data_IF_901157489111
#
_entry.id   IF_901157489111
#
_cell.length_a   1.000
_cell.length_b   1.000
_cell.length_c   1.000
_cell.angle_alpha   90.00
_cell.angle_beta   90.00
_cell.angle_gamma   90.00
#
_symmetry.space_group_name_H-M   'P 1'
#
loop_
_entity.id
_entity.type
_entity.pdbx_description
1 polymer ?
#
# COMPACT_ATOMS: atom_id res chain seq x y z
N UNK A 1 -9.92 -12.14 -1.15
CA UNK A 1 -11.09 -11.16 -2.07
C UNK A 1 -11.53 -12.06 -3.28
N UNK A 2 -10.79 -12.49 -4.64
CA UNK A 2 -11.06 -13.57 -5.39
C UNK A 2 -11.76 -14.85 -5.42
N UNK A 3 -11.52 -15.30 -4.41
CA UNK A 3 -11.86 -16.45 -4.13
C UNK A 3 -13.33 -16.24 -3.48
N UNK A 4 -13.76 -15.46 -2.48
CA UNK A 4 -14.57 -14.96 -2.02
C UNK A 4 -16.09 -14.30 -3.17
N UNK A 5 -15.42 -13.80 -4.14
CA UNK A 5 -15.92 -13.71 -5.72
C UNK A 5 -16.21 -14.61 -6.48
N UNK A 6 -16.18 -15.72 -6.04
CA UNK A 6 -16.19 -17.23 -6.73
C UNK A 6 -15.26 -17.45 -8.03
N UNK A 7 -13.89 -16.63 -7.78
CA UNK A 7 -12.61 -16.91 -8.53
C UNK A 7 -11.94 -18.35 -8.48
N UNK A 8 -11.45 -19.09 -9.24
CA UNK A 8 -10.61 -20.02 -8.93
C UNK A 8 -9.39 -19.52 -9.19
N UNK A 9 -8.08 -19.33 -7.87
CA UNK A 9 -7.13 -19.16 -7.65
C UNK A 9 -6.02 -19.83 -7.40
N UNK A 10 -5.08 -19.51 -8.41
CA UNK A 10 -3.60 -20.21 -8.40
C UNK A 10 -3.01 -18.92 -7.07
N UNK A 11 -2.42 -19.74 -6.37
CA UNK A 11 -1.33 -19.07 -5.70
C UNK A 11 0.18 -19.13 -5.75
N UNK A 12 0.86 -18.37 -6.33
CA UNK A 12 2.73 -19.37 -6.17
C UNK A 12 3.29 -18.47 -4.99
N UNK A 13 4.04 -19.32 -4.36
CA UNK A 13 4.91 -18.92 -3.60
C UNK A 13 6.13 -19.67 -3.76
N UNK A 14 7.39 -18.79 -3.13
CA UNK A 14 8.95 -19.43 -3.81
C UNK A 14 9.21 -20.59 -2.99
N UNK A 15 8.74 -20.93 -1.95
CA UNK A 15 9.19 -22.00 -1.25
C UNK A 15 7.84 -22.65 -0.56
N UNK A 16 8.33 -24.44 -0.37
CA UNK A 16 7.04 -24.88 0.20
C UNK A 16 6.53 -24.64 1.76
N UNK A 17 7.23 -23.72 2.48
CA UNK A 17 7.54 -23.37 4.04
C UNK A 17 6.45 -22.07 3.63
N UNK A 18 6.62 -21.73 2.69
CA UNK A 18 5.98 -20.10 2.27
C UNK A 18 4.62 -20.53 2.06
N UNK A 19 4.39 -21.53 0.81
CA UNK A 19 3.47 -22.23 0.53
C UNK A 19 1.91 -22.33 1.56
N UNK A 20 2.57 -22.79 2.24
CA UNK A 20 2.12 -23.77 3.65
C UNK A 20 1.34 -22.72 4.82
N UNK A 21 2.23 -21.83 4.89
CA UNK A 21 1.85 -20.44 5.14
C UNK A 21 0.93 -19.81 4.93
N UNK A 22 0.76 -20.08 3.68
CA UNK A 22 -0.30 -19.00 2.80
C UNK A 22 -1.64 -19.39 2.75
N UNK A 23 -1.23 -21.08 2.64
CA UNK A 23 -3.07 -21.43 2.92
C UNK A 23 -3.30 -21.71 4.19
N UNK A 24 -2.32 -21.79 4.88
CA UNK A 24 -2.84 -21.63 6.30
C UNK A 24 -3.69 -19.91 6.61
N UNK A 25 -3.10 -19.23 6.19
CA UNK A 25 -3.36 -17.40 6.27
C UNK A 25 -5.01 -17.53 5.58
N UNK A 26 -5.31 -17.97 4.36
CA UNK A 26 -6.09 -18.06 3.48
C UNK A 26 -7.22 -18.40 4.41
N UNK A 27 -7.09 -19.79 4.59
CA UNK A 27 -7.93 -21.02 5.06
C UNK A 27 -8.64 -20.09 6.44
N UNK A 28 -7.63 -19.44 7.31
CA UNK A 28 -7.96 -18.54 8.24
C UNK A 28 -8.88 -17.75 8.44
N UNK A 29 -8.52 -16.80 7.47
CA UNK A 29 -9.23 -15.63 7.16
C UNK A 29 -10.73 -16.02 6.44
N UNK A 30 -10.61 -17.41 5.44
CA UNK A 30 -12.08 -17.78 4.99
C UNK A 30 -13.38 -18.65 6.39
N UNK A 31 -12.40 -18.88 7.43
CA UNK A 31 -12.48 -19.57 8.72
C UNK A 31 -13.41 -18.43 9.46
N UNK A 32 -12.64 -17.09 9.35
CA UNK A 32 -13.09 -16.08 10.56
C UNK A 32 -14.53 -15.44 9.36
N UNK A 33 -14.77 -15.44 8.21
CA UNK A 33 -15.69 -15.12 7.38
C UNK A 33 -16.93 -16.02 7.61
N UNK A 34 -16.91 -17.27 8.01
CA UNK A 34 -17.76 -18.49 8.17
C UNK A 34 -18.30 -18.19 9.69
N UNK A 35 -17.35 -18.36 10.43
CA UNK A 35 -18.10 -17.94 11.89
C UNK A 35 -18.41 -16.67 11.76
N UNK A 36 -18.28 -15.70 11.51
CA UNK A 36 -19.28 -14.18 11.15
C UNK A 36 -20.85 -14.70 10.27
N UNK A 37 -20.64 -15.72 9.54
CA UNK A 37 -22.14 -16.46 8.83
C UNK A 37 -22.03 -15.29 7.52
N UNK A 38 -20.68 -14.67 7.34
CA UNK A 38 -20.94 -14.70 6.10
C UNK A 38 -20.46 -15.87 4.79
N UNK A 39 -20.10 -16.49 5.05
CA UNK A 39 -20.18 -17.60 3.88
C UNK A 39 -20.73 -18.99 4.72
N UNK A 40 -21.64 -19.88 3.70
CA UNK A 40 -22.01 -21.36 4.56
C UNK A 40 -20.61 -22.21 4.39
N UNK A 41 -20.96 -23.20 5.01
CA UNK A 41 -19.33 -23.88 5.30
C UNK A 41 -19.53 -24.76 3.63
N UNK A 42 -20.66 -24.88 3.11
CA UNK A 42 -20.12 -25.86 1.64
C UNK A 42 -19.18 -24.60 1.21
N UNK A 43 -19.96 -23.06 1.05
CA UNK A 43 -18.76 -21.84 0.28
C UNK A 43 -17.07 -22.31 1.08
N UNK A 44 -17.20 -22.46 1.95
CA UNK A 44 -15.87 -22.47 2.28
C UNK A 44 -14.99 -23.88 1.89
N UNK A 45 -15.46 -24.94 2.29
CA UNK A 45 -15.21 -26.29 1.73
C UNK A 45 -14.73 -25.82 0.24
N UNK A 46 -16.06 -25.80 -0.66
CA UNK A 46 -14.86 -25.33 -2.26
C UNK A 46 -13.94 -24.42 -2.58
N UNK A 47 -14.17 -23.25 -1.92
CA UNK A 47 -12.38 -22.27 -1.78
C UNK A 47 -11.29 -23.27 -1.26
N UNK A 48 -11.41 -23.67 -0.48
CA UNK A 48 -10.33 -24.01 0.10
C UNK A 48 -9.55 -25.37 -0.37
N UNK A 49 -10.96 -26.66 -0.61
CA UNK A 49 -10.27 -27.96 -1.22
C UNK A 49 -10.15 -27.44 -2.97
N UNK A 50 -11.14 -26.79 -3.40
CA UNK A 50 -11.23 -26.72 -5.19
C UNK A 50 -11.00 -25.56 -5.73
N UNK A 51 -11.25 -24.30 -5.38
CA UNK A 51 -11.18 -23.32 -5.88
C UNK A 51 -9.92 -22.51 -5.47
N UNK A 52 -8.57 -23.41 -5.04
CA UNK A 52 -7.57 -22.61 -4.19
C UNK A 52 -6.78 -23.81 -4.70
N UNK A 53 -6.17 -23.56 -5.52
CA UNK A 53 -4.42 -24.25 -5.53
C UNK A 53 -3.26 -23.00 -5.45
N UNK A 54 -2.14 -24.02 -4.38
CA UNK A 54 -0.92 -23.18 -4.09
C UNK A 54 0.10 -24.52 -4.33
N UNK A 55 1.09 -23.25 -5.33
CA UNK A 55 2.02 -24.21 -5.94
C UNK A 55 3.61 -23.33 -5.82
N UNK A 56 4.27 -23.47 -6.16
CA UNK A 56 5.75 -23.20 -5.76
C UNK A 56 6.35 -23.17 -8.09
N UNK A 57 5.63 -24.00 -8.59
CA UNK A 57 5.67 -23.77 -9.97
C UNK A 57 4.94 -22.72 -10.61
N UNK A 58 5.61 -21.83 -11.46
CA UNK A 58 4.91 -20.78 -12.33
C UNK A 58 4.30 -21.68 -13.16
N UNK A 59 4.97 -22.98 -13.79
CA UNK A 59 3.95 -23.80 -14.98
C UNK A 59 2.39 -24.12 -14.49
N UNK A 60 2.06 -23.66 -13.08
CA UNK A 60 0.50 -23.55 -13.25
C UNK A 60 -0.21 -22.77 -13.52
N UNK A 61 0.53 -21.68 -13.89
CA UNK A 61 0.14 -20.24 -14.34
C UNK A 61 -0.48 -20.37 -15.74
N UNK A 62 -0.22 -21.44 -16.80
CA UNK A 62 0.09 -21.54 -17.95
C UNK A 62 -1.76 -21.43 -18.53
N UNK A 63 -2.50 -21.49 -17.93
CA UNK A 63 -3.82 -21.39 -18.47
C UNK A 63 -4.51 -20.48 -17.71
N UNK A 64 -4.28 -19.72 -16.65
CA UNK A 64 -4.86 -18.49 -16.62
C UNK A 64 -5.08 -17.77 -17.62
N UNK A 65 -6.36 -16.74 -17.04
CA UNK A 65 -6.31 -15.25 -17.66
C UNK A 65 -5.88 -14.18 -17.45
N UNK A 66 -5.36 -14.52 -15.96
CA UNK A 66 -4.97 -12.90 -15.28
C UNK A 66 -3.73 -13.24 -14.01
N UNK A 67 -3.16 -12.61 -14.01
CA UNK A 67 -2.08 -13.01 -13.21
C UNK A 67 -2.35 -11.63 -12.11
N UNK A 68 -2.35 -11.37 -10.83
CA UNK A 68 -1.80 -10.01 -10.26
C UNK A 68 -0.21 -10.37 -9.07
N UNK A 69 0.32 -10.00 -9.35
CA UNK A 69 1.96 -9.59 -9.15
C UNK A 69 1.63 -9.15 -7.61
N UNK A 70 2.47 -9.59 -6.74
CA UNK A 70 2.39 -8.88 -5.34
C UNK A 70 3.66 -9.69 -4.44
N UNK A 71 4.75 -9.40 -5.52
CA UNK A 71 6.09 -9.90 -4.89
C UNK A 71 6.70 -8.26 -4.29
N UNK A 72 7.88 -8.59 -3.50
CA UNK A 72 8.84 -7.28 -2.97
C UNK A 72 8.72 -6.24 -4.25
N UNK A 73 8.40 -4.84 -3.42
CA UNK A 73 8.47 -3.50 -4.04
C UNK A 73 9.82 -2.96 -4.62
N UNK A 74 10.38 -4.02 -5.53
CA UNK A 74 12.07 -3.76 -6.04
C UNK A 74 11.64 -3.99 -7.74
N UNK A 75 12.30 -3.14 -8.08
CA UNK A 75 11.96 -2.69 -9.87
C UNK A 75 12.84 -4.48 -10.60
N UNK A 76 13.85 -4.37 -10.08
CA UNK A 76 14.63 -5.55 -10.54
C UNK A 76 13.78 -6.75 -10.69
N UNK A 77 13.31 -6.98 -9.05
CA UNK A 77 12.76 -8.28 -8.92
C UNK A 77 11.34 -8.52 -10.00
N UNK A 78 10.37 -7.38 -9.75
CA UNK A 78 9.49 -7.28 -10.66
C UNK A 78 9.37 -7.37 -12.13
N UNK A 79 10.81 -7.10 -12.83
CA UNK A 79 10.97 -7.35 -14.14
C UNK A 79 11.36 -8.62 -14.39
N UNK A 80 12.16 -9.55 -13.38
CA UNK A 80 12.53 -10.84 -13.40
C UNK A 80 10.73 -11.80 -13.19
N UNK A 81 10.25 -11.25 -12.29
CA UNK A 81 8.98 -12.24 -12.09
C UNK A 81 7.77 -11.97 -13.57
N UNK A 82 7.94 -10.95 -14.32
CA UNK A 82 6.93 -10.37 -15.39
C UNK A 82 8.11 -11.23 -16.24
N UNK A 83 8.91 -10.92 -16.65
CA UNK A 83 9.78 -11.56 -17.98
C UNK A 83 9.49 -13.31 -17.28
N UNK A 84 8.88 -13.87 -16.41
CA UNK A 84 8.93 -15.46 -15.97
C UNK A 84 7.18 -15.46 -16.94
N UNK A 85 6.55 -14.44 -16.09
CA UNK A 85 5.21 -14.73 -16.54
C UNK A 85 4.91 -14.50 -17.59
N UNK A 86 5.22 -13.93 -18.67
CA UNK A 86 5.66 -13.64 -20.12
C UNK A 86 5.64 -14.45 -20.82
N UNK A 87 6.50 -15.59 -20.48
CA UNK A 87 7.24 -16.80 -21.26
C UNK A 87 6.09 -17.92 -20.62
N UNK A 88 5.72 -17.95 -19.75
CA UNK A 88 4.56 -18.96 -19.17
C UNK A 88 3.30 -19.10 -19.55
N UNK A 89 2.90 -17.73 -19.07
CA UNK A 89 1.04 -17.56 -19.23
C UNK A 89 0.79 -17.56 -20.65
N UNK A 90 -0.60 -17.96 -21.32
CA UNK A 90 -1.01 -18.36 -22.55
C UNK A 90 -0.91 -16.41 -23.11
N UNK A 91 -0.87 -16.82 -24.00
CA UNK A 91 -1.20 -15.41 -25.02
C UNK A 91 -2.63 -14.87 -24.64
N UNK A 92 -2.77 -13.24 -24.30
CA UNK A 92 -3.95 -12.24 -24.13
C UNK A 92 -4.28 -12.43 -22.29
N UNK A 93 -3.59 -13.64 -21.87
CA UNK A 93 -3.54 -13.48 -20.16
C UNK A 93 -2.70 -12.45 -20.23
N UNK A 94 -4.09 -11.15 -18.92
CA UNK A 94 -3.33 -10.12 -18.56
C UNK A 94 -2.39 -10.27 -17.28
N UNK A 95 -1.48 -9.17 -17.36
CA UNK A 95 -0.29 -9.52 -16.37
C UNK A 95 -0.72 -7.92 -15.21
N UNK A 96 -1.12 -8.19 -14.31
CA UNK A 96 -1.23 -7.02 -13.36
C UNK A 96 -0.17 -6.92 -12.33
N UNK A 97 0.29 -5.93 -12.13
CA UNK A 97 1.44 -5.59 -11.00
C UNK A 97 0.52 -5.00 -9.85
N UNK A 98 0.60 -5.36 -8.67
CA UNK A 98 0.06 -4.64 -7.51
C UNK A 98 0.69 -3.53 -6.78
N UNK A 99 1.98 -2.85 -7.47
CA UNK A 99 2.70 -2.16 -6.73
C UNK A 99 2.41 -0.87 -6.65
N UNK A 100 2.70 -0.47 -5.76
CA UNK A 100 2.05 1.14 -5.09
C UNK A 100 2.91 2.26 -5.51
N UNK A 101 4.35 2.30 -5.78
CA UNK A 101 5.06 3.18 -6.32
C UNK A 101 5.95 2.99 -7.40
N UNK A 102 5.95 1.85 -7.39
CA UNK A 102 6.60 1.65 -9.36
C UNK A 102 6.42 1.94 -10.19
N UNK A 103 7.12 1.88 -11.49
CA UNK A 103 6.47 2.98 -12.80
C UNK A 103 5.62 1.42 -13.59
N UNK A 104 4.66 1.31 -13.95
CA UNK A 104 4.19 0.50 -14.49
C UNK A 104 4.37 0.26 -15.73
N UNK A 105 4.82 1.62 -16.66
CA UNK A 105 5.52 1.28 -18.16
C UNK A 105 6.61 0.65 -18.40
N UNK A 106 7.12 0.77 -17.02
CA UNK A 106 8.74 0.09 -17.37
C UNK A 106 8.59 -1.15 -16.59
N UNK A 107 7.69 -1.63 -15.65
CA UNK A 107 7.37 -3.00 -15.86
C UNK A 107 6.92 -3.46 -17.09
N UNK A 108 5.77 -3.22 -18.09
CA UNK A 108 5.55 -3.52 -18.96
C UNK A 108 6.46 -3.44 -20.36
N UNK A 109 7.08 -2.48 -20.23
CA UNK A 109 8.72 -2.91 -21.01
C UNK A 109 9.38 -3.92 -21.39
N UNK A 110 9.24 -4.58 -19.98
CA UNK A 110 10.14 -6.05 -19.75
C UNK A 110 9.45 -6.93 -19.96
N UNK A 111 8.43 -6.83 -20.50
CA UNK A 111 7.45 -8.35 -21.62
C UNK A 111 7.74 -8.11 -22.85
N UNK A 112 7.20 -9.02 -23.49
CA UNK A 112 7.09 -9.13 -25.01
C UNK A 112 5.82 -8.62 -25.80
N UNK A 113 4.97 -8.22 -24.58
CA UNK A 113 3.15 -7.88 -24.70
C UNK A 113 2.97 -6.30 -23.42
N UNK A 114 2.97 -5.62 -23.98
CA UNK A 114 3.37 -4.89 -22.80
C UNK A 114 1.65 -4.16 -23.01
N UNK A 115 1.35 -4.74 -24.11
CA UNK A 115 -0.38 -3.96 -23.73
C UNK A 115 -1.79 -4.78 -23.25
N UNK A 116 -0.93 -6.58 -22.94
CA UNK A 116 -1.29 -6.81 -21.71
C UNK A 116 -1.25 -6.74 -20.89
N UNK A 117 -0.28 -5.74 -20.37
CA UNK A 117 -0.02 -4.95 -18.67
C UNK A 117 -0.70 -4.04 -18.08
N UNK A 118 -0.16 -4.29 -16.99
CA UNK A 118 -1.81 -3.26 -16.05
C UNK A 118 -1.45 -3.19 -14.96
N UNK A 119 -1.80 -2.02 -13.88
CA UNK A 119 -1.45 -1.73 -12.32
C UNK A 119 -2.96 -2.07 -11.82
N UNK A 120 -2.95 -3.09 -10.74
CA UNK A 120 -4.22 -3.16 -10.35
C UNK A 120 -3.70 -3.30 -8.48
N UNK A 121 -3.64 -1.67 -8.00
CA UNK A 121 -2.93 -1.38 -6.46
C UNK A 121 -4.25 -2.01 -5.57
N UNK A 122 -4.17 -2.64 -5.17
CA UNK A 122 -5.18 -2.97 -3.59
C UNK A 122 -4.76 -2.29 -2.63
N UNK A 123 -5.61 -2.20 -1.46
CA UNK A 123 -4.92 -1.82 -0.13
C UNK A 123 -5.18 -2.37 0.32
N UNK A 124 -4.37 -2.56 1.55
CA UNK A 124 -4.32 -3.36 2.78
C UNK A 124 -4.58 -3.12 3.85
N UNK A 125 -6.06 -4.50 4.40
CA UNK A 125 -6.13 -5.84 3.94
C UNK A 125 -7.50 -5.67 2.78
N UNK A 126 -6.99 -6.58 1.47
CA UNK A 126 -7.11 -6.41 0.25
C UNK A 126 -8.66 -6.95 0.40
N UNK A 127 -9.06 -7.59 0.74
CA UNK A 127 -10.39 -8.53 0.97
C UNK A 127 -11.04 -7.30 2.09
N UNK A 128 -10.48 -6.32 2.76
CA UNK A 128 -11.94 -5.63 3.66
C UNK A 128 -11.79 -3.76 3.17
N UNK A 129 -10.78 -3.17 2.46
CA UNK A 129 -10.44 -2.11 1.77
C UNK A 129 -11.39 -1.98 0.76
N UNK A 130 -11.89 -0.91 -0.02
CA UNK A 130 -13.05 -0.71 -1.33
C UNK A 130 -12.41 -0.59 -2.14
N UNK A 131 -11.24 0.64 -1.87
CA UNK A 131 -10.85 0.96 -3.23
C UNK A 131 -9.42 0.34 -3.83
N UNK A 132 -9.73 0.19 -5.22
CA UNK A 132 -8.77 -0.28 -6.06
C UNK A 132 -8.63 0.96 -7.15
N UNK A 133 -7.24 0.87 -7.31
CA UNK A 133 -6.49 1.51 -8.69
C UNK A 133 -6.06 1.31 -9.67
N UNK A 134 -6.85 1.22 -11.01
CA UNK A 134 -6.92 0.73 -11.97
C UNK A 134 -5.76 1.72 -12.70
N UNK A 135 -4.70 1.16 -12.48
CA UNK A 135 -3.33 1.96 -12.91
C UNK A 135 -2.75 1.62 -14.75
N UNK A 136 -3.38 2.85 -15.15
CA UNK A 136 -3.47 2.55 -16.92
C UNK A 136 -1.97 3.09 -17.56
N UNK A 137 -0.64 2.31 -17.45
CA UNK A 137 0.06 2.13 -18.24
C UNK A 137 0.28 2.54 -20.02
N UNK A 138 0.86 3.55 -20.69
CA UNK A 138 0.94 3.90 -21.87
C UNK A 138 0.23 2.80 -22.89
N UNK A 139 0.89 1.88 -23.12
CA UNK A 139 0.31 0.73 -23.80
C UNK A 139 -0.31 0.17 -23.11
N UNK A 140 -0.96 -0.05 -22.34
CA UNK A 140 -2.42 -0.85 -22.12
C UNK A 140 -3.12 -1.49 -23.02
N UNK A 141 -4.05 -2.10 -23.48
CA UNK A 141 -4.84 -2.05 -24.37
C UNK A 141 -6.12 -1.56 -23.88
N UNK A 142 -7.30 -1.16 -24.37
CA UNK A 142 -8.48 -0.74 -23.93
C UNK A 142 -9.51 -2.06 -23.25
N UNK A 143 -9.55 -3.11 -23.55
CA UNK A 143 -9.68 -4.03 -23.39
C UNK A 143 -9.39 -4.63 -22.22
N UNK A 144 -7.90 -4.66 -21.70
CA UNK A 144 -7.07 -4.96 -20.71
C UNK A 144 -7.65 -3.96 -19.85
N UNK A 145 -8.13 -2.51 -19.66
CA UNK A 145 -8.52 -1.51 -19.06
C UNK A 145 -10.29 -1.70 -18.83
N UNK A 146 -10.46 -2.13 -19.14
CA UNK A 146 -12.11 -3.04 -19.26
C UNK A 146 -12.56 -3.49 -18.22
N UNK A 147 -11.23 -4.77 -18.80
CA UNK A 147 -11.39 -6.04 -17.96
C UNK A 147 -10.78 -5.50 -16.08
N UNK A 148 -10.08 -4.89 -16.34
CA UNK A 148 -9.90 -4.04 -14.87
C UNK A 148 -10.65 -3.42 -14.02
N UNK A 149 -11.59 -2.92 -15.04
CA UNK A 149 -12.41 -2.39 -14.12
C UNK A 149 -13.96 -3.28 -13.65
N UNK A 150 -13.93 -4.64 -14.85
CA UNK A 150 -14.92 -5.45 -14.24
C UNK A 150 -14.82 -6.18 -13.33
N UNK A 151 -12.86 -6.75 -13.38
CA UNK A 151 -12.79 -7.09 -12.25
C UNK A 151 -12.81 -6.78 -11.01
N UNK A 152 -12.98 -5.86 -10.75
CA UNK A 152 -12.85 -4.57 -9.70
C UNK A 152 -14.38 -4.66 -9.19
N UNK A 153 -15.51 -4.69 -10.03
CA UNK A 153 -16.79 -4.65 -9.89
C UNK A 153 -16.94 -5.81 -9.40
N UNK A 154 -16.42 -6.94 -9.61
CA UNK A 154 -16.62 -8.54 -9.31
C UNK A 154 -16.20 -8.94 -7.94
N UNK A 155 -15.09 -8.38 -7.38
CA UNK A 155 -14.86 -7.85 -6.08
C UNK A 155 -15.01 -7.52 -5.32
N UNK A 156 -16.04 -6.72 -5.56
CA UNK A 156 -16.82 -5.68 -5.17
C UNK A 156 -16.39 -4.32 -4.80
N UNK A 157 -15.43 -3.85 -5.28
CA UNK A 157 -14.86 -2.37 -5.52
C UNK A 157 -14.80 -1.69 -5.51
N UNK A 158 -14.67 -0.32 -5.54
CA UNK A 158 -14.75 0.95 -6.12
C UNK A 158 -13.40 1.12 -6.96
N UNK A 159 -13.08 0.98 -8.09
CA UNK A 159 -12.55 0.99 -9.06
C UNK A 159 -12.52 2.84 -9.30
N UNK A 160 -11.07 3.00 -9.64
CA UNK A 160 -10.74 4.51 -10.01
C UNK A 160 -9.59 4.42 -11.19
N UNK A 161 -9.75 4.78 -12.05
CA UNK A 161 -8.66 5.04 -13.10
C UNK A 161 -7.39 5.69 -12.66
N UNK A 162 -6.65 5.66 -12.45
CA UNK A 162 -5.22 6.02 -12.34
C UNK A 162 -4.04 5.93 -13.98
N UNK A 163 -3.34 6.99 -13.68
CA UNK A 163 -1.86 7.07 -14.56
C UNK A 163 -0.49 7.06 -13.88
N UNK A 164 0.27 6.53 -14.46
CA UNK A 164 1.37 6.20 -13.52
C UNK A 164 2.00 7.03 -13.24
N UNK A 165 2.76 7.27 -12.24
CA UNK A 165 3.24 8.28 -11.22
C UNK A 165 3.72 7.67 -9.90
N UNK A 166 4.27 8.17 -8.95
CA UNK A 166 4.84 7.91 -7.89
C UNK A 166 3.50 8.02 -6.72
N UNK A 167 3.33 6.59 -6.66
CA UNK A 167 1.79 6.54 -5.02
C UNK A 167 0.58 6.97 -6.08
N UNK A 168 0.62 6.83 -7.20
CA UNK A 168 -0.68 7.12 -7.94
C UNK A 168 -1.77 8.46 -7.44
N UNK A 169 -2.68 7.34 -7.20
CA UNK A 169 -3.97 8.80 -6.47
C UNK A 169 -4.15 8.57 -4.59
N UNK A 170 -4.25 7.19 -4.84
CA UNK A 170 -4.74 7.49 -3.00
C UNK A 170 -3.29 7.85 -2.37
N UNK A 171 -1.92 7.28 -2.28
CA UNK A 171 -1.19 7.32 -1.86
C UNK A 171 -0.17 9.24 -2.07
N UNK A 172 -0.67 9.41 -2.83
CA UNK A 172 -0.03 10.68 -3.02
C UNK A 172 -0.80 11.59 -2.06
N UNK A 173 -2.60 11.70 -2.56
CA UNK A 173 -3.32 12.24 -1.56
C UNK A 173 -2.65 11.81 -0.07
N UNK A 174 -2.75 10.62 0.64
CA UNK A 174 -1.49 10.79 1.47
C UNK A 174 -0.69 11.12 2.30
N UNK A 175 0.01 11.28 1.14
CA UNK A 175 1.12 11.45 1.33
C UNK A 175 1.56 12.87 1.52
N UNK A 176 0.50 14.04 1.15
CA UNK A 176 0.41 15.22 0.88
C UNK A 176 -0.12 15.71 2.17
N UNK A 177 -1.40 15.40 2.96
CA UNK A 177 -1.73 16.15 3.96
C UNK A 177 -1.16 15.32 5.08
N UNK A 178 -0.11 13.84 5.04
CA UNK A 178 0.56 13.61 5.95
C UNK A 178 1.77 14.62 6.28
N UNK A 179 2.49 14.98 5.39
CA UNK A 179 3.03 15.93 5.17
C UNK A 179 3.00 17.22 5.67
N UNK A 180 1.52 17.92 5.71
CA UNK A 180 1.18 18.66 6.48
C UNK A 180 0.95 18.80 7.94
N UNK A 181 0.43 17.28 7.76
CA UNK A 181 0.26 16.86 9.48
C UNK A 181 1.47 17.06 10.25
N UNK A 182 2.60 16.53 9.50
CA UNK A 182 4.32 16.55 10.15
C UNK A 182 4.78 17.59 10.10
N UNK A 183 4.42 18.68 9.20
CA UNK A 183 4.83 20.25 9.44
C UNK A 183 4.08 21.02 10.77
N UNK A 184 2.77 21.03 11.02
CA UNK A 184 2.05 21.23 11.88
C UNK A 184 2.48 20.78 12.92
N UNK A 185 2.95 19.62 13.44
CA UNK A 185 3.95 19.00 14.46
C UNK A 185 4.93 19.69 14.85
N UNK A 186 6.08 20.14 13.64
CA UNK A 186 7.36 20.93 13.93
C UNK A 186 6.60 21.98 14.34
N UNK A 187 5.59 23.29 14.38
CA UNK A 187 4.87 24.13 14.01
C UNK A 187 4.67 24.37 15.87
N UNK A 188 4.24 22.94 16.66
CA UNK A 188 4.31 22.80 17.86
C UNK A 188 3.04 22.03 18.32
N UNK A 189 2.07 21.67 16.96
CA UNK A 189 1.06 21.53 17.40
C UNK A 189 1.21 19.69 17.65
N UNK A 190 0.14 18.97 18.83
CA UNK A 190 0.74 17.63 18.95
C UNK A 190 -0.75 16.74 17.75
N UNK A 191 0.61 15.48 17.37
CA UNK A 191 -0.40 14.22 16.69
C UNK A 191 -1.37 14.22 16.96
N UNK A 192 -1.82 14.13 18.75
CA UNK A 192 -3.07 13.92 18.73
C UNK A 192 -4.10 14.68 18.79
N UNK A 193 -4.15 15.71 18.94
CA UNK A 193 -5.22 16.58 18.63
C UNK A 193 -5.10 16.69 16.90
N UNK A 194 -4.23 16.81 15.98
CA UNK A 194 -4.31 16.35 14.55
C UNK A 194 -5.09 15.27 14.37
N UNK A 195 -5.06 14.13 14.49
CA UNK A 195 -5.80 13.04 14.73
C UNK A 195 -7.22 13.02 15.29
N UNK A 196 -7.16 13.82 16.42
CA UNK A 196 -8.49 13.99 16.81
C UNK A 196 -9.17 14.96 15.88
N UNK A 197 -9.08 16.27 15.13
CA UNK A 197 -9.60 17.06 14.54
C UNK A 197 -10.16 16.10 13.51
N UNK A 198 -8.98 15.52 12.43
CA UNK A 198 -9.52 15.19 11.32
C UNK A 198 -10.32 14.13 11.59
N UNK A 199 -10.38 13.43 12.71
CA UNK A 199 -11.85 12.23 13.38
C UNK A 199 -12.74 13.36 13.28
N UNK A 200 -13.03 14.00 14.49
CA UNK A 200 -14.35 15.08 14.19
C UNK A 200 -14.56 15.57 12.89
N UNK A 201 -13.64 16.20 11.92
CA UNK A 201 -13.95 16.28 10.60
C UNK A 201 -14.59 15.07 10.01
N UNK A 202 -14.72 13.89 10.35
CA UNK A 202 -14.84 12.77 9.68
C UNK A 202 -14.49 11.84 8.70
N UNK A 203 -12.78 11.72 8.73
CA UNK A 203 -12.13 10.75 8.78
C UNK A 203 -12.27 9.49 9.76
N UNK A 204 -12.04 8.81 9.13
CA UNK A 204 -12.63 7.29 9.74
C UNK A 204 -11.06 7.01 10.85
N UNK A 205 -9.95 7.36 10.38
CA UNK A 205 -8.69 8.08 11.64
C UNK A 205 -7.62 8.91 11.32
N UNK A 206 -7.02 9.41 12.08
CA UNK A 206 -6.20 10.86 11.83
C UNK A 206 -4.63 9.97 10.65
N UNK A 207 -4.14 10.82 10.51
CA UNK A 207 -2.71 10.69 10.05
C UNK A 207 -1.76 9.70 10.45
N UNK A 208 -1.77 10.00 11.70
CA UNK A 208 -0.71 9.35 12.95
C UNK A 208 -0.92 8.11 13.07
N UNK A 209 -2.39 7.95 13.50
CA UNK A 209 -2.89 6.49 13.98
C UNK A 209 -2.91 5.42 12.75
N UNK A 210 -3.28 6.28 11.14
CA UNK A 210 -2.83 5.44 10.36
C UNK A 210 -1.24 5.17 9.85
N UNK A 211 -0.67 5.84 10.37
CA UNK A 211 0.94 5.48 10.38
C UNK A 211 1.55 4.35 10.93
N UNK A 212 0.76 4.24 12.57
CA UNK A 212 0.75 3.06 13.85
C UNK A 212 -0.10 1.76 12.82
N UNK A 213 -0.98 1.94 12.31
CA UNK A 213 -1.93 0.93 11.73
C UNK A 213 -1.15 0.04 10.25
N UNK A 214 -0.43 1.41 9.52
CA UNK A 214 0.49 0.81 8.74
C UNK A 214 1.56 -0.09 8.94
N UNK A 215 2.14 0.67 9.72
CA UNK A 215 3.75 0.48 10.31
C UNK A 215 4.54 1.93 9.92
N UNK A 216 5.11 2.31 11.00
CA UNK A 216 5.86 3.54 10.85
C UNK A 216 7.71 3.35 9.90
N UNK A 217 7.89 1.79 9.70
CA UNK A 217 9.10 1.67 8.86
C UNK A 217 8.69 1.56 7.62
N UNK A 218 7.73 1.45 6.51
CA UNK A 218 6.85 1.74 5.47
C UNK A 218 7.19 3.43 4.92
N UNK A 219 6.66 4.29 6.32
CA UNK A 219 7.22 5.59 6.06
C UNK A 219 8.44 6.13 6.15
N UNK A 220 9.46 5.32 7.17
CA UNK A 220 11.09 5.35 7.33
C UNK A 220 11.70 5.47 6.26
N UNK A 221 11.27 3.96 5.23
CA UNK A 221 11.71 3.28 4.63
C UNK A 221 11.66 4.40 3.12
N UNK A 222 10.40 5.25 3.15
CA UNK A 222 10.41 5.55 1.77
C UNK A 222 11.17 7.11 2.44
N UNK A 223 11.22 7.89 3.29
CA UNK A 223 11.99 8.41 3.60
C UNK A 223 13.57 8.95 3.35
N UNK A 224 14.02 7.61 3.95
CA UNK A 224 15.26 6.95 3.45
C UNK A 224 15.34 7.22 2.14
N UNK A 225 14.63 6.57 1.24
CA UNK A 225 14.47 6.41 -0.07
C UNK A 225 14.64 7.74 -0.80
N UNK A 226 13.73 8.74 -0.57
CA UNK A 226 13.96 10.08 -1.40
C UNK A 226 15.27 11.19 -0.37
N UNK A 227 15.69 10.56 0.29
CA UNK A 227 16.62 11.67 0.65
C UNK A 227 17.66 11.73 0.04
N UNK A 228 17.85 10.95 -1.16
CA UNK A 228 19.00 11.62 -2.11
C UNK A 228 18.34 12.12 -3.25
N UNK A 229 17.01 12.58 -3.41
CA UNK A 229 16.86 13.34 -4.47
C UNK A 229 15.69 14.49 -3.91
N UNK A 230 16.20 14.36 -2.51
CA UNK A 230 15.66 16.04 -1.81
C UNK A 230 15.96 16.90 -2.16
N UNK A 231 14.74 18.15 -2.07
CA UNK A 231 15.52 19.48 -2.56
C UNK A 231 16.12 20.05 -0.67
N UNK A 232 16.85 20.32 -0.71
CA UNK A 232 17.89 21.22 0.34
C UNK A 232 17.11 22.10 1.47
N UNK A 233 16.36 22.99 0.71
CA UNK A 233 15.18 23.75 1.12
C UNK A 233 14.10 22.64 1.76
N UNK A 234 13.75 21.76 1.39
CA UNK A 234 12.51 20.67 1.73
C UNK A 234 12.75 21.02 3.19
N UNK A 235 11.64 21.16 3.81
CA UNK A 235 11.58 20.76 5.10
C UNK A 235 10.87 19.80 5.55
N UNK A 236 11.72 18.71 6.44
CA UNK A 236 12.02 17.57 6.59
C UNK A 236 11.75 17.25 8.00
N UNK A 237 10.68 16.36 8.81
CA UNK A 237 10.30 15.98 10.21
C UNK A 237 11.67 14.97 9.91
N UNK A 238 12.50 14.85 11.43
CA UNK A 238 13.45 13.82 11.71
C UNK A 238 12.77 13.48 12.96
N UNK A 239 11.57 14.09 13.44
CA UNK A 239 10.87 13.17 14.84
C UNK A 239 10.30 11.78 14.42
N UNK A 240 9.59 11.51 13.19
CA UNK A 240 9.27 9.84 12.86
C UNK A 240 10.53 8.78 13.02
N UNK A 241 11.93 9.37 12.28
CA UNK A 241 12.81 8.43 12.08
C UNK A 241 13.65 8.09 13.73
N UNK A 242 13.07 8.95 14.49
CA UNK A 242 13.26 8.47 15.91
C UNK A 242 12.67 7.45 16.73
N UNK A 243 11.44 7.77 16.42
CA UNK A 243 10.35 6.80 16.64
C UNK A 243 10.73 5.48 16.07
N UNK A 244 11.06 5.25 15.22
CA UNK A 244 11.50 3.90 14.24
C UNK A 244 13.00 3.19 14.43
N UNK A 245 14.18 4.24 14.71
CA UNK A 245 15.41 4.12 15.43
C UNK A 245 15.06 3.53 16.90
N UNK A 246 14.09 3.85 17.82
CA UNK A 246 13.80 3.13 18.96
C UNK A 246 13.06 1.54 18.66
N UNK A 247 12.85 1.17 17.56
CA UNK A 247 12.38 -0.25 17.33
C UNK A 247 10.59 -0.41 17.32
N UNK A 248 10.02 1.35 17.40
CA UNK A 248 8.57 1.57 17.56
C UNK A 248 8.63 1.51 16.13
N UNK A 249 7.37 0.52 15.76
CA UNK A 249 6.79 0.51 13.88
C UNK A 249 5.34 0.47 14.10
N UNK A 250 5.01 1.47 15.55
CA UNK A 250 3.21 1.12 15.39
C UNK A 250 2.47 0.06 16.08
N UNK A 251 1.32 -0.79 15.21
CA UNK A 251 0.92 -1.55 16.42
C UNK A 251 1.30 -3.06 16.35
N UNK A 252 2.32 -3.22 14.93
CA UNK A 252 2.60 -4.25 15.07
C UNK A 252 4.04 -4.92 16.14
N UNK A 253 4.30 -3.43 16.62
CA UNK A 253 5.63 -3.32 17.97
C UNK A 253 5.02 -2.97 19.06
N UNK A 254 3.56 -2.65 18.92
CA UNK A 254 2.76 -2.56 20.21
C UNK A 254 3.14 -0.92 20.64
N UNK A 255 3.74 -0.14 19.93
CA UNK A 255 4.34 1.25 20.31
C UNK A 255 4.46 1.99 19.07
N UNK A 256 4.27 3.41 19.09
CA UNK A 256 4.11 4.20 18.11
C UNK A 256 4.30 5.22 18.19
N UNK A 257 3.46 6.56 17.80
CA UNK A 257 2.75 7.44 18.47
C UNK A 257 1.66 7.39 19.36
N UNK A 258 1.67 5.95 18.78
CA UNK A 258 0.25 5.66 20.41
C UNK A 258 0.64 4.58 21.08
N UNK A 259 0.49 4.09 22.50
CA UNK A 259 1.02 2.92 22.76
C UNK A 259 -0.52 1.72 22.73
N UNK A 260 -0.10 1.08 22.09
CA UNK A 260 -1.49 -0.31 22.05
C UNK A 260 -1.42 -1.27 22.93
N UNK A 261 -2.18 -1.63 23.64
CA UNK A 261 -2.42 -2.98 24.51
C UNK A 261 -2.78 -4.17 23.53
N UNK A 262 -2.53 -4.88 24.27
CA UNK A 262 -2.81 -6.37 23.62
C UNK A 262 -4.24 -6.69 23.73
N UNK A 263 -4.94 -7.11 22.48
CA UNK A 263 -6.29 -7.13 22.46
C UNK A 263 -7.16 -6.02 22.52
N UNK A 264 -6.67 -4.53 22.37
CA UNK A 264 -7.04 -3.22 22.23
C UNK A 264 -7.37 -2.74 21.51
N UNK A 265 -8.09 -2.26 20.21
CA UNK A 265 -8.48 -1.93 18.93
C UNK A 265 -8.01 -0.40 19.08
N UNK A 266 -7.77 0.31 20.07
CA UNK A 266 -7.20 1.65 20.12
C UNK A 266 -6.08 2.09 20.63
N UNK A 267 -5.37 2.74 20.15
CA UNK A 267 -4.30 3.56 21.33
C UNK A 267 -3.93 4.50 22.25
N UNK A 268 -3.74 4.36 23.32
CA UNK A 268 -2.97 5.71 24.28
C UNK A 268 -2.39 6.85 23.31
N UNK A 269 -2.54 8.08 23.83
CA UNK A 269 -1.29 8.56 23.42
C UNK A 269 -0.08 8.33 23.98
N UNK A 270 0.72 7.94 23.17
CA UNK A 270 2.67 8.06 23.62
C UNK A 270 3.20 9.14 23.76
N UNK A 271 2.81 10.01 24.95
CA UNK A 271 3.88 11.52 24.83
C UNK A 271 5.02 11.19 24.53
N UNK A 272 6.12 10.42 24.65
CA UNK A 272 7.46 10.18 24.56
C UNK A 272 8.19 10.05 22.99
N UNK A 273 7.11 9.76 21.98
CA UNK A 273 6.99 9.85 20.81
C UNK A 273 7.27 11.44 20.01
N UNK A 274 7.10 12.69 20.46
CA UNK A 274 7.41 13.50 20.51
C UNK A 274 8.03 14.63 21.54
N UNK A 275 8.65 13.70 21.83
CA UNK A 275 9.77 14.32 23.10
C UNK A 275 10.85 14.76 22.28
N UNK A 276 11.11 14.14 21.09
CA UNK A 276 12.45 14.54 20.09
C UNK A 276 12.23 16.30 19.25
N UNK A 277 10.65 16.28 19.67
CA UNK A 277 10.31 17.54 18.54
C UNK A 277 10.67 18.62 18.98
N UNK A 278 10.98 18.68 20.79
CA UNK A 278 11.79 20.03 21.58
C UNK A 278 12.42 20.44 20.76
N UNK A 279 13.53 19.63 20.52
CA UNK A 279 15.34 19.89 20.40
C UNK A 279 15.05 20.40 19.02
N UNK A 280 14.51 20.14 18.29
CA UNK A 280 14.57 20.83 16.85
C UNK A 280 13.91 22.17 16.99
N UNK A 281 12.99 22.39 17.48
CA UNK A 281 12.18 24.12 17.37
C UNK A 281 13.29 24.59 18.17
N UNK A 282 13.98 24.34 19.32
CA UNK A 282 15.19 24.83 20.19
C UNK A 282 15.93 25.14 19.16
N UNK A 283 16.63 24.52 18.66
CA UNK A 283 17.91 24.80 17.30
C UNK A 283 17.51 25.30 16.23
N UNK A 284 16.53 25.37 16.15
CA UNK A 284 16.02 27.06 14.79
C UNK A 284 15.35 28.64 15.85
N UNK A 285 15.26 28.47 16.66
CA UNK A 285 14.69 29.42 17.68
C UNK A 285 16.42 30.29 17.62
N UNK A 286 17.47 29.24 17.90
CA UNK A 286 19.00 29.98 18.03
C UNK A 286 19.57 30.20 16.43
N UNK A 287 19.07 29.71 15.36
CA UNK A 287 19.58 30.00 14.06
C UNK A 287 18.83 31.11 13.51
N UNK A 288 18.32 32.13 14.09
CA UNK A 288 18.04 33.57 13.73
C UNK A 288 17.61 34.07 11.93
N UNK A 289 16.80 33.05 11.20
CA UNK A 289 16.88 32.80 9.76
C UNK A 289 15.24 33.85 9.56
N UNK A 290 15.34 34.53 9.09
CA UNK A 290 14.37 35.09 8.62
C UNK A 290 13.63 34.44 7.29
N UNK A 291 12.79 34.02 7.42
CA UNK A 291 11.79 33.45 6.41
C UNK A 291 12.05 34.18 4.81
N UNK A 292 12.42 33.50 3.82
CA UNK A 292 12.61 33.98 2.25
C UNK A 292 11.36 34.70 2.21
N UNK A 293 10.95 35.70 1.50
CA UNK A 293 9.32 35.72 1.13
C UNK A 293 9.39 34.88 0.06
N UNK A 294 7.76 34.10 -0.17
CA UNK A 294 7.41 33.53 -1.58
C UNK A 294 7.20 34.60 -2.87
N UNK A 295 8.17 34.77 -3.39
CA UNK A 295 7.97 35.12 -4.76
C UNK A 295 8.24 33.95 -6.10
N UNK A 296 7.12 33.39 -6.31
CA UNK A 296 7.18 32.73 -7.41
C UNK A 296 6.02 31.63 -7.72
N UNK A 297 5.02 31.67 -7.62
CA UNK A 297 4.11 30.99 -8.14
C UNK A 297 3.98 30.38 -9.51
N UNK A 298 4.73 29.16 -9.43
CA UNK A 298 4.07 27.83 -10.86
C UNK A 298 2.46 27.51 -10.60
N UNK A 299 2.20 28.05 -11.23
CA UNK A 299 0.47 27.58 -11.73
C UNK A 299 0.56 25.80 -11.47
N UNK A 300 -0.09 24.76 -10.51
CA UNK A 300 -0.60 23.85 -10.68
C UNK A 300 -0.90 23.49 -11.84
N UNK A 301 -0.06 22.62 -12.31
CA UNK A 301 -1.15 21.53 -13.57
C UNK A 301 -2.19 20.91 -12.66
N UNK A 302 -3.23 21.40 -13.13
CA UNK A 302 -4.66 20.60 -12.98
C UNK A 302 -5.14 19.66 -14.12
N UNK A 303 -5.38 18.57 -13.70
CA UNK A 303 -5.77 17.44 -14.16
C UNK A 303 -5.03 15.78 -14.29
#
# INVERSE_FOLDING_TARGET
AALLAGFNVVLIEMKEDAAEAARGRIAGNLSGALKRGKITQMKYDAMTNTALEVSINYDSLASVDLVIEAVFEDMGVKKEVFGKLDAVCKPGAILASNTSYLDVDEIAASTSRPADVIGLHFFSPAHIMKLLEVVVAEKTAPDVVATGFALGKALNKISVRAGVCDGFIGNRILATYRTAADHMVLDGASPFQIDKALVDFGFAMGPFAVGDLAGLDIGWATRKRKAATRHPAERVPTYPDKICEAGNFGQKTGKGYYIYEAGSRGGVPNASSIASRSRENLARSSSGGRLPALSGRKKPCLL
#
